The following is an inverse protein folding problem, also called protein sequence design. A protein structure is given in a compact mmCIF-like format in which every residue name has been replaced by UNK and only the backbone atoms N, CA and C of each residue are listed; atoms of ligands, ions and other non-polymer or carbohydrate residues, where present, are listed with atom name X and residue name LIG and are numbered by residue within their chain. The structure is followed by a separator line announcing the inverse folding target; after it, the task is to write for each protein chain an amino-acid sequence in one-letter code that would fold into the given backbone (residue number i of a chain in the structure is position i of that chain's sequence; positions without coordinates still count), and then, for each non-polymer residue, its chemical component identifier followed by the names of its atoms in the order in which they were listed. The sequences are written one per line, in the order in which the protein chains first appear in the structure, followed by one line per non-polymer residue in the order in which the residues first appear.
data_IF_419155135582
#
_entry.id   IF_419155135582
#
_cell.length_a   1.000
_cell.length_b   1.000
_cell.length_c   1.000
_cell.angle_alpha   90.00
_cell.angle_beta   90.00
_cell.angle_gamma   90.00
#
_symmetry.space_group_name_H-M   'P 1'
#
loop_
_entity.id
_entity.type
_entity.pdbx_description
1 polymer ?
#
# COMPACT_ATOMS: atom_id res chain seq x y z
N UNK A 1 21.34 63.03 -8.18
CA UNK A 1 21.16 61.95 -8.63
C UNK A 1 20.34 60.90 -8.01
N UNK A 2 19.64 60.18 -8.60
CA UNK A 2 18.44 59.33 -7.97
C UNK A 2 18.78 57.95 -8.46
N UNK A 3 19.51 57.03 -7.80
CA UNK A 3 19.85 55.79 -8.51
C UNK A 3 18.54 55.10 -8.18
N UNK A 4 17.77 54.51 -9.15
CA UNK A 4 16.59 53.34 -9.04
C UNK A 4 17.15 51.70 -8.73
N UNK A 5 16.46 51.69 -7.68
CA UNK A 5 16.96 49.84 -7.61
C UNK A 5 15.76 49.53 -8.62
N UNK A 6 16.64 48.40 -9.30
CA UNK A 6 15.25 47.71 -9.94
C UNK A 6 15.63 46.36 -9.18
N UNK A 7 13.93 46.01 -8.75
CA UNK A 7 14.11 44.73 -8.04
C UNK A 7 13.81 43.63 -9.12
N UNK A 8 14.51 42.42 -9.27
CA UNK A 8 14.28 41.41 -10.18
C UNK A 8 13.30 40.52 -9.15
N UNK A 9 11.99 40.83 -9.41
CA UNK A 9 11.42 39.27 -9.17
C UNK A 9 10.92 37.77 -10.15
N UNK A 10 11.87 37.05 -9.08
CA UNK A 10 12.41 35.81 -9.82
C UNK A 10 10.93 34.69 -9.99
N UNK A 11 10.03 35.01 -11.38
CA UNK A 11 8.89 34.34 -11.12
C UNK A 11 9.30 32.72 -11.56
N UNK A 12 8.64 32.16 -10.04
CA UNK A 12 8.95 30.80 -9.83
C UNK A 12 8.04 29.97 -11.05
N UNK A 13 8.62 29.66 -12.70
CA UNK A 13 7.66 29.06 -13.22
C UNK A 13 7.69 27.47 -12.63
N UNK A 14 6.58 27.28 -11.72
CA UNK A 14 5.89 25.80 -11.32
C UNK A 14 5.91 24.86 -12.73
N UNK A 15 6.87 24.59 -13.35
CA UNK A 15 7.07 23.51 -14.62
C UNK A 15 5.49 22.27 -14.59
N UNK A 16 3.91 22.58 -14.95
CA UNK A 16 3.41 21.22 -14.68
C UNK A 16 3.73 20.11 -15.53
N UNK A 17 4.33 19.36 -14.40
CA UNK A 17 4.64 18.11 -15.20
C UNK A 17 3.64 17.71 -15.84
N UNK A 18 3.40 17.25 -17.05
CA UNK A 18 2.79 16.50 -17.81
C UNK A 18 2.24 15.07 -17.52
N UNK A 19 1.15 15.72 -16.39
CA UNK A 19 0.34 14.12 -16.27
C UNK A 19 -0.15 13.75 -17.66
N UNK A 20 0.80 12.28 -17.90
CA UNK A 20 -0.27 12.29 -19.93
C UNK A 20 -0.75 11.11 -19.20
N UNK A 21 -2.52 11.28 -18.99
CA UNK A 21 -3.49 10.78 -19.11
C UNK A 21 -3.92 11.01 -20.25
N UNK A 22 -3.61 9.46 -21.24
CA UNK A 22 -4.51 9.06 -22.50
C UNK A 22 -5.60 9.43 -21.88
N UNK A 23 -6.58 9.64 -21.77
CA UNK A 23 -8.29 9.70 -21.75
C UNK A 23 -8.92 8.09 -22.66
N UNK A 24 -7.73 7.04 -22.64
CA UNK A 24 -8.10 5.76 -22.71
C UNK A 24 -8.84 5.05 -21.55
N UNK A 25 -10.03 4.33 -21.25
CA UNK A 25 -10.90 4.10 -20.45
C UNK A 25 -9.51 3.19 -19.72
N UNK A 26 -10.11 3.44 -17.98
CA UNK A 26 -8.78 2.40 -17.28
C UNK A 26 -9.59 0.93 -17.46
N UNK A 27 -8.39 0.18 -17.38
CA UNK A 27 -8.74 -1.05 -17.67
C UNK A 27 -8.59 -1.71 -16.58
N UNK A 28 -8.76 -2.50 -15.65
CA UNK A 28 -8.34 -3.24 -14.77
C UNK A 28 -7.82 -4.78 -14.49
N UNK A 29 -6.07 -4.87 -14.77
CA UNK A 29 -5.54 -5.94 -15.04
C UNK A 29 -5.07 -6.32 -13.71
N UNK A 30 -4.88 -8.01 -13.16
CA UNK A 30 -4.54 -8.46 -12.24
C UNK A 30 -2.81 -8.90 -12.41
N UNK A 31 -2.85 -8.63 -11.34
CA UNK A 31 -0.91 -8.37 -11.17
C UNK A 31 -0.47 -10.16 -11.26
N UNK A 32 -1.54 -11.53 -10.83
CA UNK A 32 -1.15 -12.96 -11.06
C UNK A 32 -0.76 -12.72 -12.33
N UNK A 33 -1.76 -12.14 -13.45
CA UNK A 33 -1.80 -13.08 -15.16
C UNK A 33 -0.42 -12.70 -15.52
N UNK A 34 0.47 -11.99 -14.77
CA UNK A 34 2.05 -11.55 -15.64
C UNK A 34 3.06 -11.84 -14.75
N UNK A 35 2.57 -13.01 -13.61
CA UNK A 35 3.65 -13.55 -13.22
C UNK A 35 3.74 -15.13 -13.52
N UNK A 36 5.09 -15.20 -13.94
CA UNK A 36 5.76 -16.56 -14.00
C UNK A 36 5.38 -17.55 -13.19
N UNK A 37 5.29 -19.18 -13.85
CA UNK A 37 5.09 -20.06 -12.51
C UNK A 37 7.06 -20.27 -11.67
N UNK A 38 6.42 -20.83 -10.29
CA UNK A 38 7.83 -20.96 -10.14
C UNK A 38 8.41 -22.18 -10.16
N UNK A 39 9.44 -22.27 -9.91
CA UNK A 39 9.98 -23.24 -9.78
C UNK A 39 9.82 -24.11 -8.75
N UNK A 40 9.71 -25.65 -8.45
CA UNK A 40 8.84 -25.94 -7.17
C UNK A 40 10.29 -25.79 -6.11
N UNK A 41 11.80 -26.61 -6.69
CA UNK A 41 12.67 -26.38 -5.62
C UNK A 41 13.31 -25.19 -4.92
N UNK A 42 12.96 -24.13 -5.92
CA UNK A 42 13.54 -22.79 -6.05
C UNK A 42 12.22 -22.39 -4.90
N UNK A 43 11.26 -22.09 -4.80
CA UNK A 43 10.07 -22.55 -3.65
C UNK A 43 10.49 -22.96 -2.40
N UNK A 44 11.15 -23.96 -2.24
CA UNK A 44 11.46 -24.95 -0.85
C UNK A 44 12.00 -24.13 -0.26
N UNK A 45 13.22 -23.75 -1.08
CA UNK A 45 14.66 -22.56 -0.58
C UNK A 45 13.86 -21.33 -0.41
N UNK A 46 13.17 -20.74 -0.90
CA UNK A 46 12.40 -19.22 -0.60
C UNK A 46 11.76 -19.13 0.59
N UNK A 47 10.58 -20.74 0.79
CA UNK A 47 10.00 -20.60 2.40
C UNK A 47 10.72 -21.16 3.46
N UNK A 48 12.38 -21.81 3.07
CA UNK A 48 13.25 -22.11 4.30
C UNK A 48 13.42 -20.71 4.89
N UNK A 49 14.15 -20.02 3.46
CA UNK A 49 14.78 -18.69 4.09
C UNK A 49 13.38 -17.51 4.57
N UNK A 50 12.64 -17.81 4.30
CA UNK A 50 10.87 -17.05 4.60
C UNK A 50 11.17 -17.51 5.96
N UNK A 51 11.05 -19.18 6.30
CA UNK A 51 10.55 -19.33 7.78
C UNK A 51 11.79 -18.48 9.05
N UNK A 52 12.96 -18.94 8.40
CA UNK A 52 14.82 -18.45 9.11
C UNK A 52 14.48 -17.16 9.56
N UNK A 53 13.45 -16.44 9.06
CA UNK A 53 13.97 -14.66 9.02
C UNK A 53 12.89 -14.16 9.66
N UNK A 54 12.19 -15.07 10.36
CA UNK A 54 10.97 -14.60 11.13
C UNK A 54 11.44 -13.82 12.65
N UNK A 55 10.81 -12.90 12.91
CA UNK A 55 11.55 -11.74 14.02
C UNK A 55 11.63 -12.41 15.29
N UNK A 56 10.74 -13.44 15.68
CA UNK A 56 10.80 -14.09 16.87
C UNK A 56 12.21 -14.98 17.56
N UNK A 57 13.01 -15.29 16.15
CA UNK A 57 14.33 -15.96 17.01
C UNK A 57 15.21 -15.73 16.30
N UNK A 58 16.67 -15.99 16.71
CA UNK A 58 18.10 -15.72 16.23
C UNK A 58 18.40 -16.08 15.05
N UNK A 59 18.28 -15.18 13.69
CA UNK A 59 18.05 -15.21 12.32
C UNK A 59 19.75 -15.73 12.03
N UNK A 60 19.68 -16.91 11.41
CA UNK A 60 20.62 -17.20 10.52
C UNK A 60 21.10 -16.40 9.47
N UNK A 61 21.79 -14.66 9.31
CA UNK A 61 21.68 -14.07 7.87
C UNK A 61 22.20 -15.04 7.01
N UNK A 62 23.34 -15.20 7.44
CA UNK A 62 24.38 -16.25 6.16
C UNK A 62 23.35 -17.23 5.40
N UNK A 63 22.49 -18.28 6.41
CA UNK A 63 21.90 -19.02 5.44
C UNK A 63 20.94 -18.48 4.86
N UNK A 64 19.98 -17.57 5.37
CA UNK A 64 18.65 -16.74 4.53
C UNK A 64 19.27 -16.59 3.18
N UNK A 65 20.40 -15.42 3.27
CA UNK A 65 20.61 -15.24 2.13
C UNK A 65 21.19 -15.82 1.11
N UNK A 66 22.23 -17.23 1.71
CA UNK A 66 22.64 -18.41 0.81
C UNK A 66 21.15 -19.14 -0.26
N UNK A 67 20.42 -19.10 0.91
CA UNK A 67 18.69 -19.84 0.64
C UNK A 67 18.23 -18.73 -0.71
N UNK A 68 17.71 -17.35 -0.14
CA UNK A 68 17.19 -16.68 -1.06
C UNK A 68 18.26 -16.92 -2.78
N UNK A 69 19.47 -16.30 -2.69
CA UNK A 69 20.52 -16.32 -3.38
C UNK A 69 20.38 -17.56 -4.72
N UNK A 70 20.37 -18.50 -4.05
CA UNK A 70 19.56 -20.00 -4.99
C UNK A 70 18.65 -19.71 -5.55
N UNK A 71 17.45 -19.62 -4.85
CA UNK A 71 16.13 -19.56 -5.32
C UNK A 71 16.18 -18.21 -6.43
N UNK A 72 16.78 -17.18 -6.63
CA UNK A 72 17.33 -16.09 -7.49
C UNK A 72 17.82 -16.96 -8.76
N UNK A 73 19.02 -17.43 -8.20
CA UNK A 73 19.61 -18.51 -9.56
C UNK A 73 18.64 -19.00 -10.43
N UNK A 74 17.41 -19.38 -9.84
CA UNK A 74 16.28 -20.27 -10.63
C UNK A 74 14.86 -19.44 -11.05
N UNK A 75 15.23 -18.07 -11.37
CA UNK A 75 14.51 -16.99 -11.22
C UNK A 75 12.75 -16.64 -10.62
N UNK A 76 13.30 -17.41 -9.14
CA UNK A 76 12.37 -17.25 -8.02
C UNK A 76 11.88 -15.07 -7.55
N UNK A 77 11.27 -15.03 -8.36
CA UNK A 77 10.80 -13.21 -7.96
C UNK A 77 10.44 -13.09 -6.79
N UNK A 78 9.86 -14.33 -5.87
CA UNK A 78 9.40 -13.66 -4.39
C UNK A 78 11.07 -13.62 -3.74
N UNK A 79 11.63 -14.36 -4.28
CA UNK A 79 13.02 -14.19 -3.58
C UNK A 79 14.29 -13.54 -4.31
N UNK A 80 14.13 -12.92 -4.98
CA UNK A 80 14.43 -11.56 -5.51
C UNK A 80 14.31 -10.41 -4.70
N UNK A 81 12.81 -10.40 -4.78
CA UNK A 81 11.62 -9.34 -4.26
C UNK A 81 12.61 -9.36 -2.56
N UNK A 82 12.67 -10.48 -1.67
CA UNK A 82 13.04 -10.89 -0.26
C UNK A 82 14.43 -9.98 -0.17
N UNK A 83 15.33 -10.82 -1.16
CA UNK A 83 16.84 -10.64 -1.17
C UNK A 83 17.05 -8.69 -1.36
N UNK A 84 16.17 -8.56 -2.27
CA UNK A 84 16.45 -7.30 -2.66
C UNK A 84 16.28 -5.95 -1.50
N UNK A 85 14.95 -6.09 -0.65
CA UNK A 85 15.25 -5.67 0.47
C UNK A 85 15.59 -5.57 1.57
N UNK A 86 16.46 -6.95 1.66
CA UNK A 86 17.50 -7.30 2.63
C UNK A 86 19.08 -6.28 2.05
N UNK A 87 19.15 -6.25 1.20
CA UNK A 87 20.46 -5.41 0.65
C UNK A 87 20.03 -3.85 0.82
N UNK A 88 19.18 -3.64 0.47
CA UNK A 88 18.31 -1.85 0.43
C UNK A 88 18.49 -1.48 1.80
N UNK A 89 17.82 -2.44 2.88
CA UNK A 89 17.59 -2.12 4.22
C UNK A 89 19.03 -2.16 5.07
N UNK A 90 19.61 -2.94 4.39
CA UNK A 90 21.08 -4.06 5.52
C UNK A 90 20.19 -4.06 7.10
N UNK A 91 20.71 -5.58 7.24
CA UNK A 91 20.49 -5.44 8.72
C UNK A 91 21.56 -5.19 9.75
N UNK A 92 21.85 -4.59 11.01
CA UNK A 92 22.98 -4.76 11.87
C UNK A 92 23.47 -6.23 12.22
N UNK A 93 24.12 -6.64 11.95
CA UNK A 93 25.02 -7.78 12.55
C UNK A 93 24.84 -9.19 11.54
N UNK A 94 24.10 -8.74 10.31
CA UNK A 94 23.80 -9.52 9.39
C UNK A 94 23.87 -9.81 7.95
N UNK A 95 23.40 -8.60 7.42
CA UNK A 95 23.24 -8.33 6.12
C UNK A 95 23.73 -6.45 5.85
N UNK A 96 24.97 -6.49 5.41
CA UNK A 96 25.48 -5.29 5.10
C UNK A 96 24.62 -4.79 3.85
N UNK A 97 23.98 -3.32 4.52
CA UNK A 97 23.26 -2.27 3.17
C UNK A 97 24.15 -2.68 1.28
N UNK A 98 23.77 -2.91 0.79
CA UNK A 98 23.95 -2.83 -0.61
C UNK A 98 22.91 -2.05 -2.01
N UNK A 99 23.36 -0.89 -1.75
CA UNK A 99 21.84 0.07 -2.56
C UNK A 99 22.02 -0.60 -4.48
N UNK A 100 23.48 -1.16 -4.45
CA UNK A 100 23.40 -1.67 -6.21
C UNK A 100 22.98 -2.96 -5.85
N UNK A 101 23.44 -4.10 -5.33
CA UNK A 101 23.01 -5.15 -5.43
C UNK A 101 21.10 -5.47 -5.31
N UNK A 102 20.41 -4.09 -4.26
CA UNK A 102 19.46 -4.42 -4.66
C UNK A 102 18.19 -3.64 -5.94
N UNK A 103 19.40 -2.89 -6.27
CA UNK A 103 19.12 -2.63 -7.91
C UNK A 103 19.07 -3.42 -8.78
N UNK A 104 20.19 -4.28 -8.92
CA UNK A 104 20.29 -5.59 -9.61
C UNK A 104 19.17 -6.56 -9.64
N UNK A 105 19.01 -6.96 -8.35
CA UNK A 105 17.48 -7.65 -8.40
C UNK A 105 16.48 -7.24 -9.12
N UNK A 106 16.14 -6.02 -8.84
CA UNK A 106 15.02 -5.42 -9.11
C UNK A 106 15.06 -5.38 -10.99
N UNK A 107 16.12 -4.95 -11.17
CA UNK A 107 16.30 -4.97 -12.56
C UNK A 107 16.17 -6.36 -13.21
N UNK A 108 16.56 -7.90 -12.19
CA UNK A 108 16.51 -8.89 -13.18
C UNK A 108 14.78 -8.66 -12.86
N UNK A 109 13.86 -8.72 -11.63
CA UNK A 109 12.76 -8.93 -12.20
C UNK A 109 11.58 -7.85 -13.12
N UNK A 110 12.77 -6.86 -13.33
CA UNK A 110 11.99 -6.38 -14.87
C UNK A 110 12.42 -7.15 -16.62
N UNK A 111 13.31 -7.59 -15.83
CA UNK A 111 13.77 -8.12 -17.24
C UNK A 111 12.80 -9.76 -17.42
N UNK A 112 12.27 -9.84 -16.19
CA UNK A 112 11.20 -11.20 -16.31
C UNK A 112 10.08 -10.38 -16.46
N UNK A 113 9.98 -9.26 -16.77
CA UNK A 113 8.82 -8.51 -16.92
C UNK A 113 7.98 -8.70 -15.44
N UNK A 114 8.24 -8.78 -14.42
CA UNK A 114 7.75 -9.07 -12.62
C UNK A 114 6.99 -7.41 -12.42
N UNK A 115 5.81 -7.10 -12.46
CA UNK A 115 5.33 -6.11 -12.26
C UNK A 115 6.02 -5.05 -10.61
N UNK A 116 6.50 -6.26 -9.83
CA UNK A 116 7.54 -5.75 -8.44
C UNK A 116 8.14 -5.21 -8.26
N UNK A 117 8.93 -4.98 -9.35
CA UNK A 117 10.10 -4.93 -10.05
C UNK A 117 10.36 -3.54 -10.23
N UNK A 118 9.37 -3.24 -11.50
CA UNK A 118 8.99 -2.00 -11.92
C UNK A 118 8.74 -1.02 -10.49
N UNK A 119 7.33 -1.69 -9.82
CA UNK A 119 7.01 -0.87 -8.38
C UNK A 119 8.60 -0.45 -7.54
N UNK A 120 9.50 -1.37 -7.23
CA UNK A 120 10.54 -1.35 -6.48
C UNK A 120 11.30 -0.29 -7.10
N UNK A 121 11.61 -0.46 -8.28
CA UNK A 121 12.70 0.38 -8.95
C UNK A 121 12.17 1.89 -8.95
N UNK A 122 10.78 2.32 -9.61
CA UNK A 122 10.32 3.57 -9.44
C UNK A 122 10.27 3.92 -8.00
N UNK A 123 10.43 3.64 -6.72
CA UNK A 123 10.62 3.96 -5.53
C UNK A 123 11.68 4.28 -4.84
N UNK A 124 12.91 3.13 -5.79
CA UNK A 124 14.10 3.51 -5.39
C UNK A 124 14.59 4.61 -6.22
N UNK A 125 14.05 5.29 -7.77
CA UNK A 125 14.33 5.87 -8.37
C UNK A 125 14.06 7.22 -7.80
N UNK A 126 12.63 7.60 -7.48
CA UNK A 126 11.58 9.05 -6.60
C UNK A 126 12.30 9.48 -5.50
N UNK A 127 12.82 8.32 -4.97
CA UNK A 127 13.47 9.09 -3.56
C UNK A 127 15.40 9.51 -3.27
N UNK A 128 15.81 9.09 -4.53
CA UNK A 128 17.35 9.27 -5.12
C UNK A 128 17.78 10.73 -5.49
N UNK A 129 18.32 11.55 -4.49
CA UNK A 129 19.21 12.55 -5.03
C UNK A 129 20.55 11.89 -5.91
N UNK A 130 20.17 12.68 -7.23
CA UNK A 130 21.26 12.38 -8.43
C UNK A 130 20.83 11.92 -9.47
N UNK A 131 19.39 11.63 -9.48
CA UNK A 131 18.92 11.33 -10.49
C UNK A 131 18.55 12.81 -11.48
N UNK A 132 18.30 12.58 -12.60
CA UNK A 132 18.14 14.30 -13.43
C UNK A 132 16.57 14.63 -13.35
N UNK A 133 15.82 13.46 -13.32
CA UNK A 133 14.54 13.76 -13.56
C UNK A 133 13.62 12.70 -12.37
N UNK A 134 14.07 12.88 -10.98
CA UNK A 134 13.71 11.90 -10.39
C UNK A 134 12.00 11.42 -9.63
N UNK A 135 11.58 12.43 -10.08
CA UNK A 135 9.90 12.19 -9.79
C UNK A 135 9.46 11.52 -11.14
N UNK A 136 9.68 12.45 -12.71
CA UNK A 136 9.14 11.71 -13.66
C UNK A 136 9.57 9.85 -14.03
N UNK A 137 10.96 9.95 -13.77
CA UNK A 137 11.51 8.21 -14.31
C UNK A 137 10.69 7.30 -12.96
N UNK A 138 10.90 7.93 -11.78
CA UNK A 138 10.19 7.40 -10.86
C UNK A 138 8.45 7.11 -11.27
N UNK A 139 7.92 7.80 -11.66
CA UNK A 139 6.56 8.05 -11.83
C UNK A 139 6.00 7.16 -12.97
N UNK A 140 7.12 6.95 -14.42
CA UNK A 140 7.10 6.12 -15.26
C UNK A 140 7.48 4.60 -15.16
N UNK A 141 7.99 4.17 -14.03
CA UNK A 141 8.61 2.91 -13.46
C UNK A 141 7.11 2.47 -13.00
N UNK A 142 6.69 3.42 -11.82
CA UNK A 142 5.40 3.03 -11.63
C UNK A 142 3.77 2.82 -12.27
N UNK A 143 3.84 3.84 -13.31
CA UNK A 143 2.95 3.07 -14.19
C UNK A 143 3.05 2.27 -14.96
N UNK A 144 4.08 1.78 -15.50
CA UNK A 144 4.57 0.14 -16.16
C UNK A 144 4.24 -0.13 -14.97
N UNK A 145 4.29 -0.42 -13.41
CA UNK A 145 4.03 -1.25 -12.69
C UNK A 145 2.75 -1.61 -12.69
N UNK A 146 2.15 -0.34 -12.59
CA UNK A 146 0.19 -0.37 -12.27
C UNK A 146 -0.39 -0.34 -13.56
N UNK A 147 0.13 -0.80 -14.77
CA UNK A 147 -0.33 -1.52 -16.01
C UNK A 147 -0.21 -2.86 -16.23
N UNK A 148 0.77 -3.29 -15.93
CA UNK A 148 0.84 -4.62 -15.60
C UNK A 148 0.49 -5.40 -14.28
N UNK A 149 -0.66 -4.10 -13.40
CA UNK A 149 -1.85 -4.90 -12.21
C UNK A 149 -1.12 -4.77 -10.92
N UNK A 150 -0.11 -4.35 -10.80
CA UNK A 150 0.73 -4.26 -9.40
C UNK A 150 -0.18 -3.14 -8.49
N UNK A 151 -0.82 -4.16 -7.11
CA UNK A 151 -1.75 -3.49 -6.47
C UNK A 151 -0.81 -2.07 -5.68
N UNK A 152 0.50 -2.61 -4.99
CA UNK A 152 1.48 -1.13 -4.57
C UNK A 152 0.82 0.44 -5.34
N UNK A 153 1.42 -0.28 -6.76
CA UNK A 153 1.51 0.68 -7.99
C UNK A 153 0.16 1.51 -8.25
N UNK A 154 -0.62 0.30 -8.24
CA UNK A 154 -1.94 1.10 -8.16
C UNK A 154 -3.12 1.74 -7.48
N UNK A 155 -2.56 1.41 -5.89
CA UNK A 155 -2.87 2.49 -5.03
C UNK A 155 -2.01 3.87 -4.82
N UNK A 156 -0.81 3.98 -5.26
CA UNK A 156 -0.12 5.36 -5.51
C UNK A 156 -0.35 6.09 -6.04
N UNK A 157 -0.86 5.32 -7.72
CA UNK A 157 -1.39 6.53 -8.67
C UNK A 157 -2.67 7.02 -8.17
N UNK A 158 -3.72 5.64 -7.74
CA UNK A 158 -4.76 6.42 -7.20
C UNK A 158 -5.07 7.47 -6.59
N UNK A 159 -3.87 7.08 -5.23
CA UNK A 159 -3.98 8.27 -4.22
C UNK A 159 -3.36 9.81 -5.15
N UNK A 160 -2.51 9.49 -6.36
CA UNK A 160 -1.75 10.72 -7.13
C UNK A 160 -3.23 11.54 -8.02
N UNK A 161 -3.99 10.49 -8.18
CA UNK A 161 -5.20 11.00 -9.31
C UNK A 161 -6.34 11.65 -8.32
N UNK A 162 -6.63 11.01 -7.34
CA UNK A 162 -7.82 11.89 -6.19
C UNK A 162 -7.00 13.10 -5.24
N UNK A 163 -6.01 13.08 -5.10
CA UNK A 163 -5.72 13.98 -3.81
C UNK A 163 -4.65 15.01 -4.76
N UNK A 164 -3.87 14.60 -6.07
CA UNK A 164 -2.72 15.74 -6.41
C UNK A 164 -3.60 16.33 -7.64
N UNK A 165 -4.11 14.78 -8.79
CA UNK A 165 -4.92 15.43 -10.22
C UNK A 165 -5.82 15.96 -9.73
N UNK A 166 -6.72 16.04 -9.10
CA UNK A 166 -7.89 15.99 -8.93
C UNK A 166 -9.15 15.08 -9.97
N UNK A 167 -8.57 14.32 -10.52
CA UNK A 167 -9.06 12.92 -11.12
C UNK A 167 -9.55 12.41 -10.52
N UNK A 168 -10.76 12.29 -9.34
CA UNK A 168 -11.30 11.59 -8.79
C UNK A 168 -11.61 10.22 -9.16
N UNK A 169 -12.53 10.12 -10.32
CA UNK A 169 -13.25 8.46 -10.41
C UNK A 169 -12.21 7.94 -11.21
N UNK A 170 -10.79 8.50 -12.05
CA UNK A 170 -10.15 7.58 -12.44
C UNK A 170 -8.82 7.14 -10.95
N UNK A 171 -8.72 8.05 -10.12
CA UNK A 171 -8.04 7.43 -9.05
C UNK A 171 -8.77 6.43 -8.10
N UNK A 172 -10.07 6.39 -8.15
CA UNK A 172 -11.11 5.43 -7.35
C UNK A 172 -10.91 4.09 -8.06
N UNK A 173 -11.37 4.18 -9.24
CA UNK A 173 -11.19 2.65 -10.94
C UNK A 173 -9.63 2.20 -10.27
N UNK A 174 -8.48 3.00 -10.21
CA UNK A 174 -7.18 2.16 -9.76
C UNK A 174 -7.12 1.70 -8.77
N UNK A 175 -7.81 2.37 -7.12
CA UNK A 175 -7.31 2.20 -6.02
C UNK A 175 -8.60 0.95 -5.67
N UNK A 176 -9.94 1.00 -6.40
CA UNK A 176 -10.61 -0.17 -6.75
C UNK A 176 -9.93 -1.68 -6.95
N UNK A 177 -9.18 -1.11 -8.24
CA UNK A 177 -8.83 -2.43 -8.67
C UNK A 177 -7.83 -3.22 -7.87
N UNK A 178 -6.74 -2.44 -7.25
CA UNK A 178 -6.13 -3.03 -6.30
C UNK A 178 -6.61 -3.77 -4.97
N UNK A 179 -7.78 -3.03 -4.71
CA UNK A 179 -8.67 -3.65 -3.39
C UNK A 179 -8.83 -4.72 -4.33
N UNK A 180 -9.48 -4.97 -5.19
CA UNK A 180 -10.05 -6.16 -5.73
C UNK A 180 -8.70 -7.13 -6.03
N UNK A 181 -7.80 -7.09 -5.80
CA UNK A 181 -6.85 -8.46 -5.98
C UNK A 181 -7.07 -8.61 -4.42
N UNK A 182 -7.37 -7.90 -3.34
CA UNK A 182 -7.21 -8.69 -1.99
C UNK A 182 -5.66 -7.98 -1.55
N UNK A 183 -5.62 -6.67 -1.83
CA UNK A 183 -4.38 -6.03 -1.44
C UNK A 183 -5.18 -4.51 -0.14
N UNK A 184 -4.66 -4.97 1.12
CA UNK A 184 -5.43 -4.61 2.43
C UNK A 184 -5.14 -3.13 2.16
N UNK A 185 -4.16 -2.24 1.82
CA UNK A 185 -3.88 -1.54 2.11
C UNK A 185 -4.57 -0.30 1.23
N UNK A 186 -5.28 -1.47 -0.15
CA UNK A 186 -6.14 -0.35 -1.15
C UNK A 186 -7.34 -0.22 -0.31
N UNK A 187 -7.72 -1.60 0.38
CA UNK A 187 -8.91 -1.30 0.80
C UNK A 187 -8.45 -0.26 1.97
N UNK A 188 -8.02 0.02 2.49
CA UNK A 188 -7.72 0.93 4.03
C UNK A 188 -7.80 2.34 2.80
N UNK A 189 -7.24 2.58 2.22
CA UNK A 189 -7.19 3.55 1.49
C UNK A 189 -8.65 4.23 1.18
N UNK A 190 -9.48 3.06 0.12
CA UNK A 190 -10.37 3.65 -0.10
C UNK A 190 -11.73 4.05 1.52
N UNK A 191 -11.19 3.25 2.45
CA UNK A 191 -11.87 3.76 3.76
C UNK A 191 -11.32 5.09 3.99
N UNK A 192 -10.74 5.72 3.88
CA UNK A 192 -10.08 6.65 4.34
C UNK A 192 -10.34 7.98 3.73
N UNK A 193 -10.76 7.71 2.04
CA UNK A 193 -11.05 8.43 1.12
C UNK A 193 -12.40 8.81 1.60
N UNK A 194 -13.63 7.95 1.67
CA UNK A 194 -14.70 7.77 2.08
C UNK A 194 -15.35 8.70 3.74
N UNK A 195 -14.11 8.22 4.07
CA UNK A 195 -14.32 8.96 6.17
C UNK A 195 -14.21 10.64 5.70
N UNK A 196 -12.92 10.75 4.76
CA UNK A 196 -12.17 12.02 4.96
C UNK A 196 -12.67 12.71 4.14
N UNK A 197 -12.99 12.37 2.68
CA UNK A 197 -13.73 13.21 1.79
C UNK A 197 -15.19 12.96 1.25
N UNK A 198 -15.49 12.11 1.20
CA UNK A 198 -17.02 11.66 1.13
C UNK A 198 -17.66 12.15 2.33
N UNK A 199 -17.06 12.02 3.56
CA UNK A 199 -17.58 11.49 5.15
C UNK A 199 -19.31 10.75 5.25
N UNK A 200 -18.49 9.78 4.32
CA UNK A 200 -19.63 8.53 4.16
C UNK A 200 -19.15 7.63 5.09
N UNK A 201 -19.51 7.57 6.31
CA UNK A 201 -18.46 6.96 7.62
C UNK A 201 -19.37 5.45 7.42
N UNK A 202 -20.64 4.89 7.07
CA UNK A 202 -21.07 3.59 6.33
C UNK A 202 -19.99 2.50 5.81
N UNK A 203 -19.97 3.53 4.12
CA UNK A 203 -19.06 2.79 3.73
C UNK A 203 -17.27 3.09 3.99
N UNK A 204 -17.04 4.10 4.49
CA UNK A 204 -15.84 4.26 5.32
C UNK A 204 -15.57 2.50 6.34
N UNK A 205 -16.38 2.61 6.98
CA UNK A 205 -16.36 1.79 7.60
C UNK A 205 -16.11 -0.04 7.08
N UNK A 206 -17.19 0.24 6.25
CA UNK A 206 -17.39 -1.11 5.01
C UNK A 206 -15.87 -1.38 4.52
N UNK A 207 -14.93 -0.22 3.82
CA UNK A 207 -14.07 -0.71 3.64
C UNK A 207 -12.83 -0.74 4.18
N UNK A 208 -12.91 -0.59 5.64
CA UNK A 208 -11.86 -0.62 6.80
C UNK A 208 -11.90 -2.31 6.90
N UNK A 209 -13.25 -2.63 7.08
CA UNK A 209 -13.47 -4.18 7.34
C UNK A 209 -13.34 -4.80 6.78
N UNK A 210 -13.08 -5.00 5.09
CA UNK A 210 -12.74 -5.24 4.23
C UNK A 210 -11.10 -5.65 3.71
N UNK A 211 -10.77 -4.18 4.63
CA UNK A 211 -8.99 -4.60 4.76
C UNK A 211 -8.53 -5.18 5.78
N UNK A 212 -9.49 -5.40 6.99
CA UNK A 212 -9.44 -6.77 7.89
C UNK A 212 -8.97 -7.88 7.34
N UNK A 213 -10.12 -7.99 6.65
CA UNK A 213 -10.35 -9.55 6.24
C UNK A 213 -9.64 -10.08 5.25
N UNK A 214 -8.44 -8.92 4.45
CA UNK A 214 -7.33 -8.51 3.57
C UNK A 214 -6.16 -8.83 4.60
N UNK A 215 -6.20 -8.96 5.96
CA UNK A 215 -5.24 -9.18 6.60
C UNK A 215 -4.70 -7.78 7.06
N UNK A 216 -5.58 -6.55 6.69
CA UNK A 216 -5.08 -5.00 7.22
C UNK A 216 -4.72 -5.00 8.72
N UNK A 217 -3.90 -5.03 8.90
CA UNK A 217 -3.17 -4.84 10.67
C UNK A 217 -3.76 -3.05 10.61
N UNK A 218 -3.54 -2.31 10.13
CA UNK A 218 -3.71 -0.89 10.57
C UNK A 218 -5.36 -0.65 10.44
N UNK A 219 -5.72 -1.92 9.59
CA UNK A 219 -7.65 -1.19 9.60
C UNK A 219 -8.09 -2.72 10.70
N UNK A 220 -7.57 -3.20 11.49
CA UNK A 220 -7.96 -3.64 12.37
C UNK A 220 -7.99 -2.87 13.93
N UNK A 221 -6.96 -2.55 13.96
CA UNK A 221 -6.76 -1.08 15.37
C UNK A 221 -7.65 0.04 14.82
N UNK A 222 -7.74 0.40 13.77
CA UNK A 222 -8.46 1.53 13.33
C UNK A 222 -10.03 1.41 13.79
N UNK A 223 -10.73 -0.13 13.16
CA UNK A 223 -11.75 -0.57 13.63
C UNK A 223 -12.27 -0.69 15.05
N UNK A 224 -11.41 -1.54 15.54
CA UNK A 224 -11.27 -1.35 17.22
C UNK A 224 -11.77 -0.12 17.58
N UNK A 225 -10.88 0.94 17.48
CA UNK A 225 -11.16 2.15 18.27
C UNK A 225 -12.43 2.72 17.65
N UNK A 226 -13.31 2.29 16.36
CA UNK A 226 -14.44 2.84 16.35
C UNK A 226 -15.46 2.37 17.46
N UNK A 227 -15.18 1.28 18.63
CA UNK A 227 -15.87 0.55 19.01
C UNK A 227 -15.74 0.82 20.08
N UNK A 228 -14.21 1.34 20.30
CA UNK A 228 -14.07 1.73 21.82
C UNK A 228 -14.50 2.47 22.45
N UNK A 229 -15.35 2.70 23.84
CA UNK A 229 -15.69 3.42 24.93
C UNK A 229 -14.85 4.95 25.21
N UNK A 230 -13.31 5.04 24.98
CA UNK A 230 -12.73 5.63 25.30
C UNK A 230 -12.73 6.54 24.28
N UNK A 231 -12.71 6.12 22.73
CA UNK A 231 -12.68 7.18 21.96
C UNK A 231 -13.65 8.27 21.81
N UNK A 232 -13.27 9.03 21.34
CA UNK A 232 -14.40 10.19 20.73
C UNK A 232 -15.60 10.21 19.54
N UNK A 233 -16.41 10.65 19.99
CA UNK A 233 -17.63 10.58 18.64
C UNK A 233 -16.72 10.62 17.58
N UNK A 234 -16.35 11.64 17.49
CA UNK A 234 -15.87 11.89 16.32
C UNK A 234 -14.68 10.80 15.81
N UNK A 235 -14.01 10.25 16.73
CA UNK A 235 -13.27 8.77 16.01
C UNK A 235 -13.53 8.02 16.12
N UNK A 236 -15.21 8.02 16.55
CA UNK A 236 -15.69 6.60 16.16
C UNK A 236 -16.80 6.68 14.65
N UNK A 237 -16.34 8.10 14.12
CA UNK A 237 -17.47 8.15 13.18
C UNK A 237 -19.13 8.05 13.98
N UNK A 238 -19.04 8.13 15.00
CA UNK A 238 -20.12 8.31 15.58
C UNK A 238 -20.87 6.80 15.39
N UNK A 239 -20.53 5.87 15.51
CA UNK A 239 -20.66 4.72 16.01
C UNK A 239 -20.59 4.68 17.71
N UNK A 240 -21.77 3.93 17.92
CA UNK A 240 -21.95 3.36 19.41
C UNK A 240 -20.58 2.31 19.85
N UNK A 241 -20.43 2.30 20.80
CA UNK A 241 -19.00 1.88 21.62
C UNK A 241 -20.07 0.46 21.74
N UNK A 242 -19.22 -0.72 21.37
CA UNK A 242 -19.73 -2.19 21.03
C UNK A 242 -18.29 -2.56 21.51
N UNK A 243 -18.31 -3.45 23.00
CA UNK A 243 -16.93 -3.91 23.71
C UNK A 243 -16.84 -5.48 22.83
N UNK A 244 -17.84 -6.03 22.70
CA UNK A 244 -17.50 -7.02 21.80
C UNK A 244 -17.09 -7.11 20.55
N UNK A 245 -17.59 -5.85 19.89
CA UNK A 245 -16.48 -5.63 18.05
C UNK A 245 -15.30 -4.60 18.71
N UNK A 246 -15.40 -3.64 19.63
CA UNK A 246 -13.83 -3.81 19.74
C UNK A 246 -13.00 -4.73 20.34
N UNK A 247 -13.17 -5.62 21.24
CA UNK A 247 -12.50 -6.97 21.15
C UNK A 247 -11.98 -7.75 20.56
N UNK A 248 -12.91 -8.00 19.31
CA UNK A 248 -13.15 -8.70 17.87
C UNK A 248 -11.35 -8.14 17.52
N UNK A 249 -11.59 -7.26 16.90
CA UNK A 249 -10.64 -6.58 16.36
C UNK A 249 -9.00 -5.93 16.61
N UNK A 250 -9.43 -6.07 18.56
CA UNK A 250 -8.54 -5.64 18.72
C UNK A 250 -7.38 -7.00 18.76
N UNK A 251 -7.97 -8.47 19.07
CA UNK A 251 -7.45 -9.46 19.13
C UNK A 251 -6.81 -9.57 17.81
N UNK A 252 -7.90 -9.63 16.81
CA UNK A 252 -7.50 -10.12 14.95
C UNK A 252 -5.83 -8.77 14.64
N UNK A 253 -6.19 -7.53 15.44
CA UNK A 253 -4.65 -6.89 15.49
C UNK A 253 -3.62 -7.36 15.88
N UNK A 254 -3.46 -8.26 17.24
CA UNK A 254 -2.34 -8.97 17.82
C UNK A 254 -2.39 -10.13 16.64
N UNK A 255 -3.26 -10.92 16.57
CA UNK A 255 -2.87 -12.40 15.12
C UNK A 255 -2.22 -11.44 14.45
N UNK A 256 -2.57 -10.28 13.83
CA UNK A 256 -1.97 -9.48 12.41
C UNK A 256 -0.35 -9.29 13.00
N UNK A 257 -0.16 -9.10 14.59
CA UNK A 257 1.25 -8.90 14.44
C UNK A 257 1.79 -10.19 14.85
N UNK A 258 1.23 -10.86 15.58
CA UNK A 258 2.42 -12.52 15.48
C UNK A 258 2.32 -12.78 14.02
N UNK A 259 1.55 -12.83 13.02
CA UNK A 259 1.27 -13.34 11.88
C UNK A 259 0.85 -12.33 10.88
N UNK A 260 1.33 -11.30 10.12
CA UNK A 260 1.15 -10.93 8.70
C UNK A 260 0.65 -11.60 7.91
N UNK A 261 0.86 -12.35 7.39
CA UNK A 261 0.07 -13.73 6.53
C UNK A 261 -1.16 -14.08 6.55
N UNK A 262 -1.56 -13.57 7.63
CA UNK A 262 -3.04 -14.13 8.15
C UNK A 262 -4.47 -13.39 7.27
N UNK A 263 -5.48 -13.93 6.98
CA UNK A 263 -6.23 -13.55 6.17
C UNK A 263 -7.94 -13.85 6.88
N UNK A 264 -8.76 -13.70 6.74
CA UNK A 264 -10.15 -13.54 7.70
C UNK A 264 -11.02 -13.30 6.46
N UNK A 265 -11.32 -14.31 5.29
CA UNK A 265 -11.87 -14.30 4.62
C UNK A 265 -13.44 -14.35 4.99
N UNK A 266 -14.07 -15.02 5.94
CA UNK A 266 -15.45 -15.45 6.36
C UNK A 266 -16.30 -13.69 7.66
N UNK A 267 -14.65 -12.75 7.71
CA UNK A 267 -14.98 -11.93 8.84
C UNK A 267 -16.27 -10.76 8.28
N UNK A 268 -16.51 -10.79 7.22
CA UNK A 268 -17.63 -9.58 6.86
C UNK A 268 -18.48 -10.46 6.80
N UNK A 269 -19.42 -11.75 6.67
CA UNK A 269 -20.20 -12.26 7.01
C UNK A 269 -20.12 -12.54 8.71
N UNK A 270 -19.69 -13.31 8.86
CA UNK A 270 -19.54 -13.64 10.55
C UNK A 270 -19.65 -12.92 11.83
N UNK A 271 -19.38 -11.21 11.21
CA UNK A 271 -19.30 -10.13 11.82
C UNK A 271 -19.79 -9.00 11.31
N UNK A 272 -20.78 -8.92 10.93
CA UNK A 272 -21.84 -8.02 10.50
C UNK A 272 -21.29 -6.74 11.10
N UNK A 273 -21.24 -5.34 10.49
CA UNK A 273 -20.98 -4.52 10.95
C UNK A 273 -22.46 -3.37 11.50
N UNK A 274 -22.31 -3.34 12.34
CA UNK A 274 -23.95 -2.37 13.19
C UNK A 274 -24.46 -1.21 11.97
N UNK A 275 -25.51 -0.75 11.40
CA UNK A 275 -26.00 0.33 11.09
C UNK A 275 -25.67 1.34 11.69
N UNK A 276 -25.28 2.37 10.82
CA UNK A 276 -25.10 3.78 11.29
C UNK A 276 -26.40 4.45 11.76
N UNK A 277 -25.74 5.08 12.98
CA UNK A 277 -27.04 5.97 14.06
C UNK A 277 -27.95 6.57 13.09
N UNK A 278 -27.06 7.05 12.01
CA UNK A 278 -27.54 8.53 11.04
C UNK A 278 -28.38 7.51 9.44
N UNK A 279 -29.55 7.22 10.04
CA UNK A 279 -30.66 6.94 8.94
C UNK A 279 -30.47 8.26 7.64
N UNK A 280 -30.05 9.19 7.09
CA UNK A 280 -29.97 10.29 6.66
C UNK A 280 -29.06 10.80 6.66
N UNK A 281 -27.55 10.48 6.49
CA UNK A 281 -26.50 11.34 7.00
C UNK A 281 -26.26 12.44 5.41
N UNK A 282 -26.32 13.65 5.57
CA UNK A 282 -26.37 14.50 4.63
C UNK A 282 -24.66 14.81 4.65
N UNK A 283 -24.07 13.98 3.93
CA UNK A 283 -22.44 14.13 3.00
C UNK A 283 -22.14 15.57 2.87
N UNK A 284 -23.17 16.45 2.78
CA UNK A 284 -22.74 17.92 2.42
C UNK A 284 -22.80 18.50 3.75
N UNK A 285 -23.01 18.41 5.12
CA UNK A 285 -23.02 18.60 6.03
C UNK A 285 -21.84 18.30 6.98
N UNK A 286 -21.10 18.79 7.22
CA UNK A 286 -19.53 18.60 7.74
C UNK A 286 -19.43 18.43 9.37
N UNK A 287 -20.29 18.98 9.75
CA UNK A 287 -21.00 19.84 10.88
C UNK A 287 -21.72 18.75 11.81
N UNK A 288 -22.09 17.93 11.39
CA UNK A 288 -23.61 17.03 11.44
C UNK A 288 -22.95 16.14 12.54
N UNK A 289 -24.32 15.69 13.70
CA UNK A 289 -24.16 15.21 14.38
C UNK A 289 -25.24 14.42 14.80
N UNK A 290 -25.31 12.99 15.10
CA UNK A 290 -26.51 12.50 15.36
C UNK A 290 -27.39 13.01 16.23
N UNK A 291 -28.06 13.20 16.15
CA UNK A 291 -29.48 13.68 17.28
C UNK A 291 -29.29 12.60 18.82
N UNK A 292 -29.08 12.97 19.92
CA UNK A 292 -28.85 12.05 20.92
C UNK A 292 -30.35 11.57 21.36
#
# INVERSE_FOLDING_TARGET
MRLMAIGLWAVFCLAAVPVMANSESFVCVNEKDHLPPLDSQADAWYREAAALANPDTLRPWGRIVELYSKAVERGHWKAMHNLANLYRTGWPGGVEKDTQKALDLYQKMIDLKIPQGFYNMGAMIGNRAGVKNPATDGLTFLDKAASLGNPPALTELGKLYIYLAKKKDLGLAYTNCAASQGYAPASYELGAYYKIVEHNFPKALGYYQVSVSQGGKSAALFVAGVFDKASRDVDRMWYAPDEKLHKLYDGIYDQLAADPDLRFPDLIKDHPLPPHPTQGYDADRPDWKPER
#
